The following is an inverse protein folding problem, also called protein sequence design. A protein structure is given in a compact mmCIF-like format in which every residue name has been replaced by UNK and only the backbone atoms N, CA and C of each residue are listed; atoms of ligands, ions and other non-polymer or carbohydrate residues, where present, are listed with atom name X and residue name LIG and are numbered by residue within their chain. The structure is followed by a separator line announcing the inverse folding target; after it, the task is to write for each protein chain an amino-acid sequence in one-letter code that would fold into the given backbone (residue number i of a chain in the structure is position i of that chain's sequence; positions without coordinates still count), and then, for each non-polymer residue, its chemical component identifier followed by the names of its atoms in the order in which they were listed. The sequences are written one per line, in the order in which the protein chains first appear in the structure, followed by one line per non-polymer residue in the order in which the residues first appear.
data_IF_574009269311
#
_entry.id   IF_574009269311
#
_cell.length_a   1.000
_cell.length_b   1.000
_cell.length_c   1.000
_cell.angle_alpha   90.00
_cell.angle_beta   90.00
_cell.angle_gamma   90.00
#
_symmetry.space_group_name_H-M   'P 1'
#
loop_
_entity.id
_entity.type
_entity.pdbx_description
1 polymer ?
#
# COMPACT_ATOMS: atom_id res chain seq x y z
N UNK A 1 8.63 5.69 -7.43
CA UNK A 1 8.80 5.44 -6.17
C UNK A 1 10.42 5.63 -5.83
N UNK A 2 10.94 6.12 -5.09
CA UNK A 2 12.69 6.80 -4.83
C UNK A 2 12.60 5.66 -3.43
N UNK A 3 14.28 5.23 -3.46
CA UNK A 3 14.22 5.26 -1.41
C UNK A 3 13.86 6.45 -1.01
N UNK A 4 14.18 7.64 -1.17
CA UNK A 4 14.11 8.28 -0.20
C UNK A 4 12.51 8.42 0.17
N UNK A 5 11.37 7.81 -0.66
CA UNK A 5 10.04 7.90 -0.07
C UNK A 5 10.11 6.77 1.60
N UNK A 6 11.29 6.26 1.63
CA UNK A 6 11.16 4.78 2.94
C UNK A 6 11.97 6.07 4.32
N UNK A 7 10.96 6.06 5.58
CA UNK A 7 12.15 6.65 6.69
C UNK A 7 12.81 5.11 6.98
N UNK A 8 12.69 3.75 6.50
CA UNK A 8 13.61 2.96 7.18
C UNK A 8 13.54 2.33 6.19
N UNK A 9 14.73 1.88 5.35
CA UNK A 9 14.88 0.69 4.49
C UNK A 9 15.85 -0.04 4.54
N UNK A 10 15.30 -1.75 4.41
CA UNK A 10 16.27 -2.87 4.79
C UNK A 10 16.14 -3.35 3.04
N UNK A 11 17.62 -3.40 2.57
CA UNK A 11 17.62 -4.29 1.50
C UNK A 11 17.81 -5.54 1.69
N UNK A 12 17.46 -6.92 0.59
CA UNK A 12 17.17 -8.38 0.74
C UNK A 12 18.66 -8.64 0.03
N UNK A 13 19.66 -9.65 1.24
CA UNK A 13 20.26 -10.55 0.46
C UNK A 13 20.62 -10.54 -0.63
N UNK A 14 18.99 -11.58 -0.51
CA UNK A 14 18.59 -11.81 -1.92
C UNK A 14 17.60 -11.26 -2.81
N UNK A 15 18.03 -10.92 -3.91
CA UNK A 15 16.68 -9.90 -4.68
C UNK A 15 15.33 -11.16 -4.67
N UNK A 16 14.02 -10.81 -4.09
CA UNK A 16 12.98 -11.73 -5.17
C UNK A 16 12.64 -10.77 -6.07
N UNK A 17 11.54 -11.96 -6.55
CA UNK A 17 11.10 -11.68 -8.01
C UNK A 17 9.69 -11.85 -7.59
N UNK A 18 9.08 -11.03 -8.71
CA UNK A 18 7.66 -10.84 -8.77
C UNK A 18 6.95 -10.97 -10.37
N UNK A 19 6.48 -12.34 -10.50
CA UNK A 19 5.55 -12.00 -12.06
C UNK A 19 4.82 -11.72 -12.45
N UNK A 20 5.14 -10.43 -13.14
CA UNK A 20 3.99 -9.59 -14.02
C UNK A 20 3.55 -9.66 -14.99
N UNK A 21 2.24 -8.92 -15.73
CA UNK A 21 1.61 -9.52 -16.83
C UNK A 21 3.12 -9.20 -17.98
N UNK A 22 3.52 -8.08 -18.02
CA UNK A 22 4.89 -7.87 -18.83
C UNK A 22 6.35 -8.54 -18.63
N UNK A 23 5.94 -9.30 -17.64
CA UNK A 23 7.66 -10.14 -17.11
C UNK A 23 7.72 -10.32 -15.79
N UNK A 24 8.79 -10.10 -15.80
CA UNK A 24 9.58 -10.02 -14.17
C UNK A 24 9.87 -8.77 -13.75
N UNK A 25 9.48 -8.56 -12.46
CA UNK A 25 10.01 -7.18 -11.77
C UNK A 25 10.66 -7.71 -10.53
N UNK A 26 12.03 -7.10 -9.85
CA UNK A 26 12.52 -7.48 -9.32
C UNK A 26 12.34 -6.30 -7.80
N UNK A 27 12.57 -7.29 -6.56
CA UNK A 27 11.71 -6.68 -5.51
C UNK A 27 13.41 -6.93 -4.47
N UNK A 28 13.61 -5.64 -4.29
CA UNK A 28 15.32 -5.23 -3.54
C UNK A 28 15.54 -5.58 -2.39
N UNK A 29 14.11 -5.04 -1.62
CA UNK A 29 14.27 -5.16 -0.14
C UNK A 29 12.77 -4.17 0.15
N UNK A 30 13.18 -4.02 1.15
CA UNK A 30 11.51 -3.66 2.25
C UNK A 30 11.74 -2.51 3.29
N UNK A 31 10.91 -1.72 3.76
CA UNK A 31 10.70 -1.05 4.23
C UNK A 31 9.69 0.05 4.94
N UNK A 32 9.78 1.26 5.73
CA UNK A 32 8.86 1.69 6.02
C UNK A 32 8.28 3.11 5.55
N UNK A 33 7.10 3.50 4.87
CA UNK A 33 6.57 5.03 4.37
C UNK A 33 6.12 5.60 5.20
N UNK A 34 5.75 6.92 5.12
CA UNK A 34 4.92 7.21 5.91
C UNK A 34 4.16 8.18 5.19
N UNK A 35 2.79 8.09 5.17
CA UNK A 35 1.72 8.77 3.65
C UNK A 35 1.05 9.24 4.57
N UNK A 36 0.45 10.61 4.18
CA UNK A 36 -0.45 11.67 4.59
C UNK A 36 -1.67 11.20 3.62
N UNK A 37 -2.93 10.68 4.00
CA UNK A 37 -4.20 10.72 3.27
C UNK A 37 -5.44 11.48 4.01
N UNK A 38 -6.28 11.81 3.31
CA UNK A 38 -8.06 11.94 3.75
C UNK A 38 -8.37 10.78 3.88
N UNK A 39 -9.01 10.74 5.38
CA UNK A 39 -10.66 10.02 5.32
C UNK A 39 -11.69 10.24 4.82
N UNK A 40 -12.62 9.82 4.96
CA UNK A 40 -14.33 10.10 4.39
C UNK A 40 -14.80 11.37 4.72
N UNK A 41 -14.07 11.52 6.12
CA UNK A 41 -14.68 13.12 6.44
C UNK A 41 -13.79 13.99 6.13
N UNK A 42 -13.22 14.20 5.17
CA UNK A 42 -11.73 15.21 4.67
C UNK A 42 -10.69 14.98 5.69
N UNK A 43 -10.23 14.68 6.63
CA UNK A 43 -9.46 14.54 7.84
C UNK A 43 -8.01 14.04 7.48
N UNK A 44 -7.22 15.46 7.63
CA UNK A 44 -5.43 14.53 6.92
C UNK A 44 -5.49 13.20 8.38
N UNK A 45 -5.04 12.27 7.97
CA UNK A 45 -4.42 11.21 8.96
C UNK A 45 -3.34 10.61 8.02
N UNK A 46 -2.22 10.69 9.19
CA UNK A 46 -1.17 10.02 8.74
C UNK A 46 -1.58 8.62 9.50
N UNK A 47 -0.86 7.62 8.07
CA UNK A 47 -0.21 6.69 8.13
C UNK A 47 1.50 5.97 8.21
N UNK A 48 1.36 4.96 9.02
CA UNK A 48 2.98 4.23 9.11
C UNK A 48 2.89 2.71 8.36
N UNK A 49 3.40 2.36 7.03
CA UNK A 49 2.90 0.99 6.49
C UNK A 49 4.34 0.45 6.52
N UNK A 50 4.26 -0.76 7.01
CA UNK A 50 5.24 -1.29 7.16
C UNK A 50 4.85 -2.67 6.93
N UNK A 51 5.80 -3.94 6.23
CA UNK A 51 6.53 -3.57 4.97
C UNK A 51 5.86 -2.79 3.49
N UNK A 52 6.63 -2.27 3.28
CA UNK A 52 6.38 -1.68 1.84
C UNK A 52 7.72 -1.89 0.95
N UNK A 53 7.39 -2.77 0.05
CA UNK A 53 8.12 -3.44 -0.93
C UNK A 53 9.05 -2.82 -1.91
N UNK A 54 10.18 -2.31 -2.34
CA UNK A 54 10.76 -1.74 -2.94
C UNK A 54 10.70 -2.58 -4.34
N UNK A 55 10.28 -1.79 -5.29
CA UNK A 55 10.00 -2.51 -6.43
C UNK A 55 10.69 -1.40 -7.65
N UNK A 56 11.98 -0.92 -8.22
CA UNK A 56 12.45 0.15 -9.01
C UNK A 56 11.59 0.20 -9.96
N UNK A 57 11.24 -0.67 -10.76
CA UNK A 57 10.22 -0.89 -12.02
C UNK A 57 8.89 -0.45 -12.39
N UNK A 58 8.67 0.21 -10.49
CA UNK A 58 7.13 0.15 -10.24
C UNK A 58 7.05 1.62 -10.00
N UNK A 59 6.16 2.53 -10.60
CA UNK A 59 5.57 3.76 -11.30
C UNK A 59 5.52 4.10 -9.49
N UNK A 60 4.20 3.15 -8.90
CA UNK A 60 3.49 3.51 -7.85
C UNK A 60 4.02 2.00 -6.87
N UNK A 61 3.90 2.67 -5.67
CA UNK A 61 3.48 1.92 -4.28
C UNK A 61 2.77 0.93 -3.76
N UNK A 62 2.82 -0.51 -4.03
CA UNK A 62 2.36 -1.31 -4.00
C UNK A 62 1.75 -2.43 -2.52
N UNK A 63 1.03 -1.72 -2.30
CA UNK A 63 1.13 -2.69 -1.06
C UNK A 63 0.33 -3.89 -0.88
N UNK A 64 1.36 -4.71 -0.13
CA UNK A 64 0.89 -6.46 0.05
C UNK A 64 -0.18 -6.36 1.16
N UNK A 65 -1.49 -6.92 0.27
CA UNK A 65 -3.18 -7.37 1.19
C UNK A 65 -2.45 -8.49 2.74
N UNK A 66 -1.60 -9.08 1.74
CA UNK A 66 -1.34 -10.30 2.80
C UNK A 66 -0.52 -9.85 4.01
N UNK A 67 0.07 -8.63 3.96
CA UNK A 67 1.09 -7.91 4.57
C UNK A 67 -0.36 -7.84 6.25
N UNK A 68 -1.15 -6.70 5.74
CA UNK A 68 -2.10 -6.16 6.12
C UNK A 68 -3.01 -7.10 6.86
N UNK A 69 -3.14 -8.50 6.81
CA UNK A 69 -3.94 -9.81 7.06
C UNK A 69 -3.16 -10.19 8.13
N UNK A 70 -1.80 -10.15 7.79
CA UNK A 70 -0.81 -11.57 8.77
C UNK A 70 -0.79 -10.26 10.40
N UNK A 71 -1.06 -9.24 10.13
CA UNK A 71 -1.03 -8.28 11.21
C UNK A 71 -2.74 -7.91 12.24
N UNK A 72 -2.92 -8.74 11.64
CA UNK A 72 -4.61 -9.09 12.09
C UNK A 72 -5.61 -7.91 11.61
N UNK A 73 -5.11 -7.36 10.37
CA UNK A 73 -6.04 -6.41 9.64
C UNK A 73 -7.04 -6.63 9.12
N UNK A 74 -8.42 -6.57 9.01
CA UNK A 74 -9.50 -6.92 8.21
C UNK A 74 -9.56 -5.90 7.02
N UNK A 75 -9.58 -6.76 5.45
CA UNK A 75 -9.78 -5.70 4.50
C UNK A 75 -11.40 -6.54 4.33
N UNK A 76 -12.28 -5.30 3.84
CA UNK A 76 -13.65 -5.50 3.43
C UNK A 76 -13.51 -4.30 2.31
N UNK A 77 -14.25 -4.54 1.19
CA UNK A 77 -14.92 -3.87 0.06
C UNK A 77 -16.10 -4.18 -0.58
N UNK A 78 -16.64 -2.88 -1.31
CA UNK A 78 -17.23 -3.06 -2.48
C UNK A 78 -16.89 -2.33 -3.85
N UNK A 79 -18.04 -2.05 -4.21
CA UNK A 79 -17.64 -1.28 -5.95
C UNK A 79 -16.89 0.07 -5.65
N UNK A 80 -17.38 0.80 -4.38
CA UNK A 80 -17.15 1.82 -3.87
C UNK A 80 -15.89 2.38 -3.69
N UNK A 81 -15.39 1.50 -2.68
CA UNK A 81 -14.13 1.72 -1.81
C UNK A 81 -13.75 -0.19 -1.52
N UNK A 82 -12.58 0.17 -0.77
CA UNK A 82 -11.89 -0.98 -0.29
C UNK A 82 -11.17 -0.07 1.19
N UNK A 83 -11.60 -1.19 2.24
CA UNK A 83 -11.56 -0.68 3.85
C UNK A 83 -10.23 -1.25 4.23
N UNK A 84 -9.53 -0.79 4.91
CA UNK A 84 -8.57 -1.93 5.72
C UNK A 84 -8.95 -1.10 7.14
N UNK A 85 -9.33 -2.41 7.95
CA UNK A 85 -9.74 -2.05 9.56
C UNK A 85 -8.81 -2.79 10.26
N UNK A 86 -8.88 -1.93 11.82
CA UNK A 86 -7.96 -2.54 13.05
C UNK A 86 -8.53 -3.69 13.10
N UNK A 87 -8.33 -4.56 14.30
CA UNK A 87 -8.58 -5.05 14.80
C UNK A 87 -9.79 -4.91 15.80
N UNK A 88 -10.00 -3.48 16.44
CA UNK A 88 -10.91 -2.99 17.25
C UNK A 88 -12.08 -2.19 16.10
N UNK A 89 -12.20 -2.61 14.90
CA UNK A 89 -13.03 -2.04 13.59
C UNK A 89 -12.94 -0.50 13.56
N UNK A 90 -12.04 0.13 14.03
CA UNK A 90 -11.77 1.09 13.14
C UNK A 90 -10.81 1.38 11.33
N UNK A 91 -11.70 2.05 10.73
CA UNK A 91 -10.88 2.19 9.53
C UNK A 91 -9.29 2.65 9.77
N UNK A 92 -8.70 1.79 9.11
CA UNK A 92 -7.27 2.17 8.70
C UNK A 92 -7.04 2.96 7.79
N UNK A 93 -7.10 2.38 6.50
CA UNK A 93 -6.73 3.02 5.08
C UNK A 93 -8.06 2.29 4.34
N UNK A 94 -8.45 3.44 3.16
CA UNK A 94 -9.90 3.37 2.32
C UNK A 94 -9.25 4.16 1.06
N UNK A 95 -9.12 3.01 0.48
CA UNK A 95 -9.04 3.01 -1.18
C UNK A 95 -10.29 3.17 -1.88
N UNK A 96 -10.18 3.84 -2.93
CA UNK A 96 -11.15 4.09 -4.15
C UNK A 96 -11.30 3.68 -5.58
N UNK A 97 -12.09 3.35 -5.96
CA UNK A 97 -11.57 2.93 -7.31
C UNK A 97 -11.24 4.43 -8.13
N UNK A 98 -9.93 4.25 -8.98
CA UNK A 98 -9.70 5.18 -9.88
C UNK A 98 -10.39 5.86 -10.73
N UNK A 99 -11.57 5.51 -11.17
CA UNK A 99 -12.65 6.23 -11.62
C UNK A 99 -13.84 5.10 -11.44
N UNK A 100 -14.79 5.78 -11.57
CA UNK A 100 -16.41 4.93 -11.03
C UNK A 100 -16.47 3.79 -12.19
N UNK A 101 -16.89 2.33 -11.19
CA UNK A 101 -16.75 1.48 -12.13
C UNK A 101 -15.27 0.24 -12.51
N UNK A 102 -14.30 0.95 -12.23
CA UNK A 102 -12.97 0.33 -12.23
C UNK A 102 -12.42 -0.91 -11.23
N UNK A 103 -11.85 -1.95 -11.55
CA UNK A 103 -11.63 -2.71 -10.53
C UNK A 103 -9.65 -2.49 -10.13
N UNK A 104 -9.61 -1.36 -10.31
CA UNK A 104 -8.34 -0.51 -9.93
C UNK A 104 -8.49 0.43 -8.82
N UNK A 105 -8.09 -0.06 -7.38
CA UNK A 105 -8.45 0.78 -6.53
C UNK A 105 -7.20 1.55 -5.92
N UNK A 106 -7.21 2.78 -5.85
CA UNK A 106 -5.80 3.99 -5.11
C UNK A 106 -6.14 4.41 -4.03
N UNK A 107 -5.32 4.62 -3.32
CA UNK A 107 -5.02 5.43 -2.12
C UNK A 107 -4.33 7.03 -2.82
N UNK A 108 -5.45 7.85 -2.28
CA UNK A 108 -5.10 8.98 -2.48
C UNK A 108 -3.97 9.87 -1.47
N UNK A 109 -2.92 9.93 -1.66
CA UNK A 109 -1.65 10.27 -0.75
C UNK A 109 -1.69 11.69 -0.94
N UNK A 110 -1.54 12.45 -0.29
CA UNK A 110 -0.48 13.76 -0.82
C UNK A 110 0.63 14.10 0.14
N UNK A 111 1.08 14.52 -0.57
CA UNK A 111 2.70 15.36 -0.18
C UNK A 111 2.55 16.25 0.80
#
# INVERSE_FOLDING_TARGET
MSLDDFSEYSPFETKMIAYTANGVAVIEGKGTIIIRYKDEQEYAIIARLHPVLYMPQLTHWLLSMGSFLRDKLTVRGNSQHITIYTESGNPYLIFHPRISGDTIYILESYS
#
